data_IF_728639264298
#
_entry.id   IF_728639264298
#
_cell.length_a   1.000
_cell.length_b   1.000
_cell.length_c   1.000
_cell.angle_alpha   90.00
_cell.angle_beta   90.00
_cell.angle_gamma   90.00
#
_symmetry.space_group_name_H-M   'P 1'
#
loop_
_entity.id
_entity.type
_entity.pdbx_description
1 polymer ?
#
# COMPACT_ATOMS: atom_id res chain seq x y z
N UNK A 1 -22.80 41.69 38.40
CA UNK A 1 -21.48 41.17 38.75
C UNK A 1 -22.02 39.22 38.20
N UNK A 2 -21.37 38.85 37.24
CA UNK A 2 -20.12 38.90 36.18
C UNK A 2 -19.57 37.65 36.59
N UNK A 3 -18.95 36.69 35.41
CA UNK A 3 -18.49 36.18 35.18
C UNK A 3 -18.36 34.45 36.31
N UNK A 4 -18.12 33.49 35.65
CA UNK A 4 -18.11 32.22 34.27
C UNK A 4 -16.94 31.39 34.92
N UNK A 5 -16.50 30.28 34.15
CA UNK A 5 -15.47 29.31 34.27
C UNK A 5 -16.45 28.19 34.76
N UNK A 6 -16.47 26.91 34.05
CA UNK A 6 -16.73 26.23 32.77
C UNK A 6 -14.59 25.65 32.37
N UNK A 7 -14.70 24.98 33.48
CA UNK A 7 -13.25 24.02 32.87
C UNK A 7 -13.86 22.72 32.26
N UNK A 8 -13.69 22.96 31.16
CA UNK A 8 -14.34 21.64 29.96
C UNK A 8 -13.07 21.10 30.26
N UNK A 9 -12.32 19.42 30.43
CA UNK A 9 -11.84 18.64 30.62
C UNK A 9 -12.06 17.98 29.56
N UNK A 10 -12.77 17.43 28.50
CA UNK A 10 -12.92 16.76 27.61
C UNK A 10 -11.04 16.27 27.43
N UNK A 11 -10.68 15.04 28.20
CA UNK A 11 -9.23 14.31 28.07
C UNK A 11 -9.86 13.56 26.53
N UNK A 12 -9.87 13.75 25.62
CA UNK A 12 -9.87 13.34 24.51
C UNK A 12 -8.25 12.37 24.53
N UNK A 13 -8.41 11.00 24.74
CA UNK A 13 -7.58 9.87 24.83
C UNK A 13 -7.44 9.55 23.38
N UNK A 14 -6.63 9.89 22.87
CA UNK A 14 -5.45 9.66 21.65
C UNK A 14 -5.82 7.95 21.14
N UNK A 15 -6.59 7.49 21.36
CA UNK A 15 -6.31 6.02 21.22
C UNK A 15 -5.31 5.81 20.54
N UNK A 16 -4.21 5.48 20.94
CA UNK A 16 -2.76 4.59 20.56
C UNK A 16 -3.42 3.58 19.13
N UNK A 17 -3.09 4.17 18.02
CA UNK A 17 -3.87 3.56 16.63
C UNK A 17 -2.31 2.25 16.89
N UNK A 18 -2.22 1.24 17.23
CA UNK A 18 -1.34 0.36 17.16
C UNK A 18 -1.13 0.44 15.51
N UNK A 19 0.40 -0.21 15.24
CA UNK A 19 0.49 0.19 14.30
C UNK A 19 -0.13 -1.23 12.89
N UNK A 20 -0.98 -0.31 12.56
CA UNK A 20 -1.87 -1.64 11.38
C UNK A 20 -0.54 -1.66 10.58
N UNK A 21 -0.20 -3.09 10.47
CA UNK A 21 0.87 -3.56 9.42
C UNK A 21 0.33 -3.47 7.97
N UNK A 22 0.42 -1.82 7.69
CA UNK A 22 0.44 -1.41 6.03
C UNK A 22 1.69 -2.01 5.35
N UNK A 23 1.42 -1.64 4.24
CA UNK A 23 2.38 -1.76 3.29
C UNK A 23 2.52 -3.62 2.68
N UNK A 24 3.62 -4.06 2.46
CA UNK A 24 4.18 -5.02 2.39
C UNK A 24 3.94 -6.52 3.20
N UNK A 25 3.73 -5.89 4.29
CA UNK A 25 3.68 -6.47 5.69
C UNK A 25 2.14 -7.43 5.58
N UNK A 26 1.56 -7.04 5.14
CA UNK A 26 -0.02 -7.00 4.77
C UNK A 26 -0.49 -7.30 3.05
N UNK A 27 -0.73 -8.14 2.82
CA UNK A 27 -0.82 -8.78 1.37
C UNK A 27 -2.68 -8.75 0.91
N UNK A 28 -2.73 -8.81 1.88
CA UNK A 28 -4.73 -8.27 1.83
C UNK A 28 -5.03 -6.98 1.70
N UNK A 29 -4.11 -6.22 1.58
CA UNK A 29 -4.57 -4.74 1.75
C UNK A 29 -4.06 -4.00 0.78
N UNK A 30 -4.78 -3.67 -0.28
CA UNK A 30 -4.22 -2.51 -1.38
C UNK A 30 -4.02 -1.07 -0.43
N UNK A 31 -2.53 -0.60 -0.70
CA UNK A 31 -1.70 0.52 0.50
C UNK A 31 -2.27 1.29 -0.57
N UNK A 32 -2.36 2.20 -1.98
CA UNK A 32 -2.68 2.40 -2.60
C UNK A 32 -3.16 2.68 -3.65
N UNK A 33 -4.49 2.79 -4.26
CA UNK A 33 -4.76 2.50 -5.47
C UNK A 33 -5.73 4.03 -6.17
N UNK A 34 -4.90 4.57 -7.91
CA UNK A 34 -5.53 5.42 -8.13
C UNK A 34 -5.97 5.62 -10.03
N UNK A 35 -5.69 6.20 -9.90
CA UNK A 35 -5.59 6.52 -12.06
C UNK A 35 -5.42 7.51 -12.22
N UNK A 36 -4.20 7.39 -13.25
CA UNK A 36 -3.29 8.49 -13.87
C UNK A 36 -4.30 8.76 -14.92
N UNK A 37 -4.90 10.21 -14.75
CA UNK A 37 -5.88 10.53 -16.35
C UNK A 37 -5.02 10.83 -16.61
N UNK A 38 -3.65 10.91 -17.05
CA UNK A 38 -3.08 12.02 -17.93
C UNK A 38 -2.14 10.94 -19.17
N UNK A 39 -1.95 9.06 -18.09
CA UNK A 39 -1.77 8.19 -18.92
C UNK A 39 -2.47 6.98 -19.29
N UNK A 40 -3.68 7.46 -18.60
CA UNK A 40 -5.23 6.67 -18.32
C UNK A 40 -4.61 5.48 -17.78
N UNK A 41 -3.82 5.16 -17.24
CA UNK A 41 -3.19 3.99 -16.52
C UNK A 41 -3.81 4.01 -15.03
N UNK A 42 -4.41 2.98 -14.61
CA UNK A 42 -4.69 2.63 -13.01
C UNK A 42 -3.32 1.93 -12.15
N UNK A 43 -2.77 3.21 -11.43
CA UNK A 43 -1.60 3.33 -10.46
C UNK A 43 -2.32 2.36 -9.00
N UNK A 44 -1.24 1.15 -8.52
CA UNK A 44 -1.30 0.61 -7.56
C UNK A 44 0.24 0.40 -7.13
N UNK A 45 -0.14 1.03 -5.71
CA UNK A 45 1.59 1.53 -5.33
C UNK A 45 1.38 0.31 -4.00
N UNK A 46 2.78 -0.40 -3.61
CA UNK A 46 3.04 -0.80 -2.10
C UNK A 46 3.94 -0.42 -1.80
N UNK A 47 3.16 -0.06 -0.25
CA UNK A 47 4.91 0.76 0.33
C UNK A 47 5.39 -0.33 1.01
N UNK A 48 6.16 -0.19 0.99
CA UNK A 48 7.42 -0.77 2.03
C UNK A 48 8.29 0.23 2.94
N UNK A 49 7.58 0.74 3.77
CA UNK A 49 8.31 1.74 4.62
C UNK A 49 9.45 1.42 5.97
N UNK A 50 9.36 -0.54 6.40
CA UNK A 50 10.44 -0.97 6.55
C UNK A 50 11.73 -1.19 5.87
N UNK A 51 13.00 -0.98 6.55
CA UNK A 51 14.22 -0.74 6.25
C UNK A 51 14.11 -3.02 5.45
N UNK A 52 14.46 -3.02 4.90
CA UNK A 52 15.49 -4.07 3.81
C UNK A 52 16.62 -4.94 4.55
N UNK A 53 16.22 -5.89 5.22
CA UNK A 53 17.03 -6.53 6.07
C UNK A 53 17.78 -7.94 5.76
N UNK A 54 17.52 -7.79 4.43
CA UNK A 54 18.19 -8.76 3.58
C UNK A 54 17.39 -10.57 3.79
N UNK A 55 16.78 -10.69 4.60
CA UNK A 55 15.84 -12.12 4.84
C UNK A 55 14.87 -11.97 3.43
N UNK A 56 15.20 -13.45 3.33
CA UNK A 56 14.51 -14.25 2.28
C UNK A 56 12.54 -14.30 2.66
N UNK A 57 12.53 -13.81 4.07
CA UNK A 57 11.20 -13.79 4.49
C UNK A 57 10.72 -12.57 3.67
N UNK A 58 11.57 -11.57 3.53
CA UNK A 58 11.32 -9.64 3.84
C UNK A 58 11.09 -10.41 1.76
N UNK A 59 11.80 -10.76 1.11
CA UNK A 59 11.13 -11.26 -0.32
C UNK A 59 9.97 -11.72 -0.72
N UNK A 60 9.80 -12.76 0.24
CA UNK A 60 8.81 -13.51 0.38
C UNK A 60 7.66 -12.96 0.36
N UNK A 61 7.56 -11.95 1.44
CA UNK A 61 6.32 -10.77 1.51
C UNK A 61 6.19 -9.63 0.61
N UNK A 62 6.90 -9.39 -0.19
CA UNK A 62 6.81 -8.89 -1.52
C UNK A 62 6.36 -9.20 -2.69
N UNK A 63 6.99 -10.84 -2.78
CA UNK A 63 6.40 -11.45 -3.81
C UNK A 63 4.66 -11.56 -3.43
N UNK A 64 4.79 -12.29 -2.15
CA UNK A 64 3.30 -12.26 -1.99
C UNK A 64 2.10 -11.47 -2.43
N UNK A 65 2.87 -9.88 -1.54
CA UNK A 65 1.86 -8.92 -1.77
C UNK A 65 1.66 -8.67 -3.45
N UNK A 66 2.74 -8.96 -3.98
CA UNK A 66 2.58 -8.46 -5.62
C UNK A 66 1.69 -9.58 -6.45
N UNK A 67 1.58 -10.95 -6.13
CA UNK A 67 0.82 -11.85 -6.60
C UNK A 67 -0.34 -11.16 -6.11
N UNK A 68 -0.40 -10.82 -4.57
CA UNK A 68 -2.19 -10.77 -4.23
C UNK A 68 -3.09 -9.62 -5.40
N UNK A 69 -1.84 -8.55 -5.42
CA UNK A 69 -2.40 -7.14 -6.20
C UNK A 69 -2.78 -7.58 -8.04
N UNK A 70 -1.84 -8.57 -8.58
CA UNK A 70 -2.00 -9.58 -9.44
C UNK A 70 -3.64 -10.00 -10.02
N UNK A 71 -3.06 -10.81 -9.09
CA UNK A 71 -4.61 -11.47 -8.71
C UNK A 71 -5.18 -11.10 -8.45
N UNK A 72 -5.91 -9.62 -8.03
CA UNK A 72 -6.81 -8.88 -7.79
C UNK A 72 -7.15 -8.25 -9.16
N UNK A 73 -6.30 -7.72 -10.05
CA UNK A 73 -6.09 -6.92 -11.27
C UNK A 73 -7.17 -7.84 -12.19
N UNK A 74 -6.76 -9.89 -12.51
CA UNK A 74 -7.02 -10.56 -12.77
C UNK A 74 -8.12 -10.75 -12.79
N UNK A 75 -8.53 -11.05 -11.31
CA UNK A 75 -9.90 -11.81 -11.32
C UNK A 75 -11.11 -11.19 -11.24
N UNK A 76 -10.83 -9.59 -11.60
CA UNK A 76 -11.70 -8.63 -12.01
C UNK A 76 -12.32 -8.10 -10.39
N UNK A 77 -11.80 -8.31 -10.00
CA UNK A 77 -12.34 -8.17 -8.51
C UNK A 77 -12.22 -6.29 -8.79
N UNK A 78 -11.24 -5.74 -9.34
CA UNK A 78 -10.91 -4.56 -9.72
C UNK A 78 -12.23 -4.05 -10.28
N UNK A 79 -12.79 -4.66 -11.34
CA UNK A 79 -13.74 -4.32 -12.16
C UNK A 79 -15.46 -4.48 -11.73
N UNK A 80 -15.41 -5.21 -10.68
CA UNK A 80 -16.55 -5.32 -10.20
C UNK A 80 -16.59 -3.95 -9.09
N UNK A 81 -15.87 -3.75 -8.37
CA UNK A 81 -15.64 -2.02 -7.63
C UNK A 81 -15.68 -1.40 -8.47
N UNK A 82 -14.79 -0.81 -9.32
CA UNK A 82 -14.34 -0.11 -10.48
C UNK A 82 -14.37 -0.18 -11.79
N UNK A 83 -15.91 -0.24 -12.50
CA UNK A 83 -16.24 -0.46 -13.73
C UNK A 83 -15.90 0.30 -14.58
N UNK A 84 -15.54 1.55 -14.08
CA UNK A 84 -14.81 2.62 -15.00
C UNK A 84 -13.09 2.73 -15.34
N UNK A 85 -12.96 1.60 -14.88
CA UNK A 85 -11.28 1.15 -15.22
C UNK A 85 -11.49 -0.25 -15.77
N UNK A 86 -12.19 -0.61 -16.34
CA UNK A 86 -12.50 -1.50 -17.68
C UNK A 86 -11.57 -1.14 -18.79
N UNK A 87 -10.51 -1.95 -19.08
CA UNK A 87 -9.60 -2.15 -20.34
C UNK A 87 -8.52 -1.10 -20.28
N UNK A 88 -8.59 -0.23 -18.94
CA UNK A 88 -7.46 0.39 -18.83
C UNK A 88 -6.19 -0.50 -18.72
N UNK A 89 -5.04 0.11 -18.74
CA UNK A 89 -3.74 -0.47 -18.28
C UNK A 89 -3.69 -0.43 -16.51
N UNK A 90 -2.90 -1.77 -16.05
CA UNK A 90 -2.90 -1.35 -14.36
C UNK A 90 -0.81 -1.64 -14.68
N UNK A 91 -0.56 -0.60 -13.61
CA UNK A 91 0.75 -0.29 -13.15
C UNK A 91 0.64 -0.87 -11.87
N UNK A 92 1.91 -1.63 -11.36
CA UNK A 92 1.89 -1.66 -9.72
C UNK A 92 3.67 -0.73 -9.44
N UNK A 93 3.41 0.07 -8.22
CA UNK A 93 4.55 0.15 -8.00
C UNK A 93 4.55 -0.18 -6.52
N UNK A 94 6.33 -0.23 -6.29
CA UNK A 94 6.61 -0.61 -4.86
C UNK A 94 7.31 0.65 -5.01
N UNK A 95 7.00 1.15 -3.90
CA UNK A 95 7.41 2.37 -2.97
C UNK A 95 8.52 2.03 -1.53
N UNK A 96 9.87 2.03 -1.72
CA UNK A 96 10.63 1.62 -0.84
C UNK A 96 11.06 2.54 0.22
N UNK A 97 11.16 2.89 1.23
CA UNK A 97 11.60 4.26 2.32
C UNK A 97 13.15 3.96 2.44
N UNK A 98 13.41 2.63 2.79
CA UNK A 98 15.23 2.39 2.36
C UNK A 98 15.35 1.83 0.87
N UNK A 99 16.54 1.85 0.99
CA UNK A 99 17.33 1.27 -0.43
C UNK A 99 17.32 -0.25 -0.40
N UNK A 100 16.36 -0.99 -1.16
CA UNK A 100 16.81 -2.32 -1.62
C UNK A 100 17.91 -2.70 -1.26
N UNK A 101 18.26 -3.83 -0.72
CA UNK A 101 19.58 -4.72 -1.11
C UNK A 101 19.56 -5.15 -2.46
N UNK A 102 20.38 -5.50 -3.27
CA UNK A 102 20.58 -6.45 -4.53
C UNK A 102 20.17 -7.53 -4.75
N UNK A 103 19.58 -8.01 -3.77
CA UNK A 103 18.34 -9.03 -3.48
C UNK A 103 17.13 -8.66 -4.07
N UNK A 104 16.65 -7.95 -3.57
CA UNK A 104 15.08 -7.30 -3.58
C UNK A 104 15.37 -6.38 -4.88
N UNK A 105 16.80 -5.98 -5.52
CA UNK A 105 16.72 -5.17 -6.57
C UNK A 105 16.55 -6.16 -7.90
N UNK A 106 17.53 -7.41 -7.99
CA UNK A 106 17.36 -8.53 -8.86
C UNK A 106 15.49 -9.51 -8.31
N UNK A 107 14.94 -9.48 -7.37
CA UNK A 107 13.21 -9.69 -7.50
C UNK A 107 12.83 -8.77 -8.47
N UNK A 108 12.96 -7.20 -8.13
CA UNK A 108 12.22 -6.40 -8.64
C UNK A 108 12.62 -6.32 -10.08
N UNK A 109 13.63 -6.18 -10.65
CA UNK A 109 14.10 -6.79 -12.34
C UNK A 109 13.34 -7.62 -12.87
N UNK A 110 12.64 -8.76 -12.07
CA UNK A 110 12.48 -10.37 -12.50
C UNK A 110 10.84 -10.25 -12.70
N UNK A 111 10.14 -9.15 -12.49
CA UNK A 111 8.74 -8.81 -12.18
C UNK A 111 8.34 -7.66 -13.20
N UNK A 112 9.42 -6.81 -13.64
CA UNK A 112 9.11 -5.99 -14.29
C UNK A 112 8.85 -7.18 -16.18
N UNK A 113 7.93 -6.75 -16.72
CA UNK A 113 7.98 -7.36 -17.89
C UNK A 113 7.20 -5.49 -19.03
#
# INVERSE_FOLDING_TARGET
MSCSDHECGCEHEHKHDAPQETGVANPAVIDLFGHDSRTDEVILVMNEPRPWDGSDLRLHEVQEKFNAYVSFLLDGEMLAEHPELAGKRSRIELHCASMPDDRAVELLGMIHD
#
